data_IF_615840723963
#
_entry.id   IF_615840723963
#
_cell.length_a   1.000
_cell.length_b   1.000
_cell.length_c   1.000
_cell.angle_alpha   90.00
_cell.angle_beta   90.00
_cell.angle_gamma   90.00
#
_symmetry.space_group_name_H-M   'P 1'
#
loop_
_entity.id
_entity.type
_entity.pdbx_description
1 polymer ?
#
# COMPACT_ATOMS: atom_id res chain seq x y z
N UNK A 1 14.09 5.18 -5.29
CA UNK A 1 13.25 4.35 -6.06
C UNK A 1 13.47 3.26 -4.71
N UNK A 2 14.40 2.41 -4.87
CA UNK A 2 14.56 1.20 -3.66
C UNK A 2 13.80 1.59 -2.23
N UNK A 3 14.60 2.00 -1.67
CA UNK A 3 13.32 2.29 -0.28
C UNK A 3 11.58 2.46 -0.68
N UNK A 4 11.26 3.00 -1.33
CA UNK A 4 9.69 3.46 -1.80
C UNK A 4 9.23 1.68 -2.35
N UNK A 5 9.94 1.05 -2.94
CA UNK A 5 9.64 -0.02 -3.45
C UNK A 5 9.49 -1.11 -2.33
N UNK A 6 10.51 -1.49 -1.32
CA UNK A 6 10.77 -2.06 -0.13
C UNK A 6 9.31 -1.65 0.57
N UNK A 7 9.15 -0.25 1.04
CA UNK A 7 7.85 0.27 1.63
C UNK A 7 6.20 -0.62 1.02
N UNK A 8 6.80 -0.27 -0.21
CA UNK A 8 5.28 -1.09 -1.38
C UNK A 8 5.44 -2.40 -0.80
N UNK A 9 6.45 -3.66 -1.15
CA UNK A 9 6.73 -4.83 -0.68
C UNK A 9 5.75 -5.20 0.66
N UNK A 10 6.80 -4.96 1.84
CA UNK A 10 6.33 -4.83 2.85
C UNK A 10 4.87 -4.45 3.15
N UNK A 11 4.06 -3.71 2.98
CA UNK A 11 2.80 -3.30 2.96
C UNK A 11 1.81 -4.49 2.06
N UNK A 12 2.15 -4.60 1.14
CA UNK A 12 1.34 -5.66 0.38
C UNK A 12 1.46 -7.05 0.47
N UNK A 13 2.70 -7.36 0.49
CA UNK A 13 3.15 -8.96 0.62
C UNK A 13 2.74 -9.83 1.34
N UNK A 14 2.30 -9.63 2.58
CA UNK A 14 2.45 -10.34 3.76
C UNK A 14 1.03 -10.70 3.80
N UNK A 15 -0.20 -9.91 3.56
CA UNK A 15 -1.38 -10.12 3.03
C UNK A 15 -1.62 -11.08 1.86
N UNK A 16 -1.14 -10.55 0.65
CA UNK A 16 -1.07 -11.09 -0.38
C UNK A 16 -0.66 -12.50 -0.70
N UNK A 17 0.48 -12.81 0.36
CA UNK A 17 1.08 -14.15 0.28
C UNK A 17 0.56 -14.94 1.21
N UNK A 18 -0.27 -14.88 1.90
CA UNK A 18 -1.53 -14.88 3.38
C UNK A 18 -2.40 -15.60 2.40
N UNK A 19 -3.31 -14.72 1.58
CA UNK A 19 -4.66 -14.61 0.59
C UNK A 19 -4.41 -15.94 -0.16
N UNK A 20 -3.36 -16.12 -0.89
CA UNK A 20 -2.83 -16.95 -1.99
C UNK A 20 -2.44 -18.37 -1.34
N UNK A 21 -1.82 -18.45 0.19
CA UNK A 21 -1.44 -20.24 0.67
C UNK A 21 -2.73 -19.95 1.34
N UNK A 22 -3.51 -19.64 1.96
CA UNK A 22 -4.77 -19.71 2.81
C UNK A 22 -5.98 -18.91 2.26
N UNK A 23 -6.95 -19.59 0.71
CA UNK A 23 -7.83 -18.97 0.04
C UNK A 23 -9.08 -19.08 0.70
N UNK A 24 -9.81 -17.57 1.28
CA UNK A 24 -10.58 -17.25 2.46
C UNK A 24 -11.05 -16.63 2.23
N UNK A 25 -12.09 -15.71 2.33
CA UNK A 25 -13.23 -14.47 2.17
C UNK A 25 -12.24 -13.53 3.26
N UNK A 26 -12.18 -13.63 4.39
CA UNK A 26 -11.44 -12.64 5.16
C UNK A 26 -9.86 -12.47 4.96
N UNK A 27 -9.05 -12.96 4.50
CA UNK A 27 -7.85 -13.00 3.86
C UNK A 27 -7.76 -12.31 2.90
N UNK A 28 -9.04 -12.48 1.70
CA UNK A 28 -8.49 -11.85 0.26
C UNK A 28 -9.13 -10.72 0.81
N UNK A 29 -10.36 -10.36 1.54
CA UNK A 29 -10.67 -8.76 1.77
C UNK A 29 -9.65 -7.94 2.55
N UNK A 30 -8.72 -8.89 3.14
CA UNK A 30 -7.58 -8.18 4.14
C UNK A 30 -6.39 -7.80 2.60
N UNK A 31 -5.94 -8.80 1.92
CA UNK A 31 -5.20 -8.44 1.17
C UNK A 31 -5.72 -7.56 -0.24
N UNK A 32 -6.86 -7.19 -0.29
CA UNK A 32 -7.48 -6.20 -1.27
C UNK A 32 -7.54 -5.02 -0.47
N UNK A 33 -7.77 -4.87 0.34
CA UNK A 33 -7.56 -3.12 1.48
C UNK A 33 -6.26 -2.99 1.65
N UNK A 34 -5.23 -3.93 1.89
CA UNK A 34 -4.13 -3.84 2.37
C UNK A 34 -3.52 -3.04 0.86
N UNK A 35 -3.56 -3.84 -0.36
CA UNK A 35 -3.52 -3.49 -1.88
C UNK A 35 -3.88 -1.94 -2.38
N UNK A 36 -4.99 -1.89 -1.74
CA UNK A 36 -5.72 -0.59 -2.02
C UNK A 36 -4.76 0.99 -0.89
N UNK A 37 -4.38 0.45 0.21
CA UNK A 37 -3.69 1.33 1.05
C UNK A 37 -1.93 0.99 0.43
N UNK A 38 -1.57 0.38 -0.04
CA UNK A 38 -0.22 0.05 -1.07
C UNK A 38 0.12 0.96 -2.02
N UNK A 39 -0.61 1.45 -3.22
CA UNK A 39 -1.10 2.04 -4.16
C UNK A 39 -0.13 3.52 -3.63
N UNK A 40 -0.39 3.97 -2.56
CA UNK A 40 0.68 5.45 -2.25
C UNK A 40 1.99 5.13 -2.52
N UNK A 41 2.23 4.21 -1.70
CA UNK A 41 4.21 3.78 -1.51
C UNK A 41 4.31 3.39 -2.99
N UNK A 42 3.57 2.67 -3.96
CA UNK A 42 3.74 2.34 -5.49
C UNK A 42 4.14 3.62 -6.21
N UNK A 43 2.72 4.52 -5.75
CA UNK A 43 3.14 5.70 -6.75
C UNK A 43 4.46 6.53 -6.43
N UNK A 44 4.20 6.87 -5.50
CA UNK A 44 5.73 7.31 -4.80
C UNK A 44 6.96 6.69 -5.24
N UNK A 45 7.08 5.58 -4.92
CA UNK A 45 8.19 4.63 -5.70
C UNK A 45 8.37 4.15 -7.40
N UNK A 46 7.32 4.89 -8.20
CA UNK A 46 7.80 5.12 -9.51
C UNK A 46 7.96 6.45 -9.53
N UNK A 47 7.43 7.65 -8.92
CA UNK A 47 7.72 8.88 -9.03
C UNK A 47 9.08 9.06 -8.95
N UNK A 48 9.93 8.22 -7.89
CA UNK A 48 10.98 8.43 -7.47
C UNK A 48 11.77 7.47 -8.45
N UNK A 49 11.31 6.46 -9.51
CA UNK A 49 12.25 5.80 -10.20
C UNK A 49 11.80 7.01 -11.27
N UNK A 50 11.38 7.63 -12.02
CA UNK A 50 11.63 8.72 -12.85
C UNK A 50 12.32 10.04 -12.97
N UNK A 51 12.94 10.23 -11.97
CA UNK A 51 13.47 11.02 -10.98
C UNK A 51 12.69 12.21 -10.10
N UNK A 52 11.01 12.21 -10.01
CA UNK A 52 10.32 12.91 -9.67
C UNK A 52 10.66 12.92 -7.64
N UNK A 53 12.01 13.19 -7.01
CA UNK A 53 12.11 12.59 -6.07
C UNK A 53 11.03 13.32 -4.76
N UNK A 54 10.60 14.77 -4.85
CA UNK A 54 10.05 16.00 -4.22
C UNK A 54 8.99 15.11 -3.82
N UNK A 55 8.21 15.03 -5.37
CA UNK A 55 6.48 14.32 -5.35
C UNK A 55 6.32 12.87 -4.55
N UNK A 56 7.83 12.09 -4.95
CA UNK A 56 7.41 10.92 -4.38
C UNK A 56 7.26 11.38 -2.74
N UNK A 57 8.25 12.09 -2.08
CA UNK A 57 8.26 12.58 -0.69
C UNK A 57 6.63 12.69 -0.35
N UNK A 58 6.02 13.77 -1.17
CA UNK A 58 5.07 14.71 -1.01
C UNK A 58 4.08 13.44 -0.98
N UNK A 59 3.66 12.20 -2.19
CA UNK A 59 3.05 11.38 -2.23
C UNK A 59 3.12 10.20 -0.84
N UNK A 60 4.16 10.43 -0.31
CA UNK A 60 4.13 9.53 0.88
C UNK A 60 3.92 10.16 2.25
N UNK A 61 3.74 11.57 2.03
CA UNK A 61 2.99 12.03 3.24
C UNK A 61 1.26 11.51 3.17
N UNK A 62 0.85 11.45 2.53
CA UNK A 62 -0.50 11.35 2.43
C UNK A 62 -0.80 9.79 2.97
N UNK A 63 0.18 9.12 3.45
CA UNK A 63 -0.17 7.58 4.53
C UNK A 63 -0.67 7.49 5.20
N UNK A 64 -0.40 8.56 6.21
CA UNK A 64 -0.80 9.05 7.57
C UNK A 64 -2.59 9.15 7.66
N UNK A 65 -2.82 9.84 6.42
CA UNK A 65 -3.79 10.11 6.12
C UNK A 65 -5.14 9.46 5.75
N UNK A 66 -4.65 8.40 4.51
CA UNK A 66 -5.15 7.12 4.24
C UNK A 66 -5.78 6.29 5.09
N UNK A 67 -4.42 6.24 5.99
CA UNK A 67 -4.97 5.07 7.16
C UNK A 67 -5.63 5.47 8.04
N UNK A 68 -5.79 6.98 8.50
CA UNK A 68 -7.34 7.51 9.32
C UNK A 68 -8.50 7.72 8.26
N UNK A 69 -8.55 7.36 7.09
CA UNK A 69 -10.08 7.75 6.79
C UNK A 69 -10.28 6.01 6.36
N UNK A 70 -9.55 5.43 5.98
CA UNK A 70 -9.86 3.87 5.40
C UNK A 70 -10.52 3.05 6.61
N UNK A 71 -10.08 3.50 7.77
CA UNK A 71 -11.37 2.94 9.37
C UNK A 71 -12.68 3.52 8.83
N UNK A 72 -12.86 4.82 8.10
CA UNK A 72 -14.20 5.06 8.40
C UNK A 72 -15.21 4.61 7.06
N UNK A 73 -14.40 4.38 5.93
CA UNK A 73 -14.91 4.20 5.08
C UNK A 73 -15.54 2.12 5.39
N UNK A 74 -14.14 1.87 6.13
CA UNK A 74 -15.10 0.16 6.10
C UNK A 74 -16.05 0.09 7.48
N UNK A 75 -17.21 -0.07 7.10
CA UNK A 75 -18.61 -0.27 7.25
C UNK A 75 -18.69 -2.07 6.87
N UNK A 76 -17.75 -2.85 8.17
CA UNK A 76 -18.15 -3.96 8.12
C UNK A 76 -18.62 -4.41 9.38
#
# INVERSE_FOLDING_TARGET
AGGLAAVYAGTAGKPLAHAVLNPSPPLTQRAVGGGIRAMIPLQAALAARGGAAGTALGIMALVPLARKFARKVSLT
#
